data_IF_751534360376
#
_entry.id   IF_751534360376
#
_cell.length_a   1.000
_cell.length_b   1.000
_cell.length_c   1.000
_cell.angle_alpha   90.00
_cell.angle_beta   90.00
_cell.angle_gamma   90.00
#
_symmetry.space_group_name_H-M   'P 1'
#
loop_
_entity.id
_entity.type
_entity.pdbx_description
1 polymer ?
#
# COMPACT_ATOMS: atom_id res chain seq x y z
N UNK A 1 -21.39 16.22 15.31
CA UNK A 1 -19.97 15.48 15.59
C UNK A 1 -19.24 15.66 14.32
N UNK A 2 -19.66 15.03 13.43
CA UNK A 2 -19.26 15.03 12.43
C UNK A 2 -17.99 15.90 11.85
N UNK A 3 -18.50 17.15 11.45
CA UNK A 3 -17.96 18.61 11.13
C UNK A 3 -16.42 18.89 12.86
N UNK A 4 -16.34 18.61 14.06
CA UNK A 4 -15.21 18.73 15.10
C UNK A 4 -14.18 17.47 14.06
N UNK A 5 -14.43 16.55 13.88
CA UNK A 5 -13.43 15.61 13.86
C UNK A 5 -12.57 15.80 12.20
N UNK A 6 -13.41 16.65 11.65
CA UNK A 6 -12.30 17.42 10.29
C UNK A 6 -11.58 18.27 10.87
N UNK A 7 -12.66 19.30 11.43
CA UNK A 7 -11.93 20.15 12.14
C UNK A 7 -10.83 20.27 12.84
N UNK A 8 -10.64 18.84 14.24
CA UNK A 8 -9.39 18.66 14.28
C UNK A 8 -8.46 18.05 13.54
N UNK A 9 -8.60 17.40 12.59
CA UNK A 9 -7.51 16.95 11.46
C UNK A 9 -6.74 17.25 10.64
N UNK A 10 -7.58 19.14 10.72
CA UNK A 10 -6.85 20.25 10.07
C UNK A 10 -6.32 20.96 10.88
N UNK A 11 -6.46 21.03 12.60
CA UNK A 11 -5.23 21.33 12.92
C UNK A 11 -3.99 20.93 13.08
N UNK A 12 -3.35 19.97 13.24
CA UNK A 12 -2.50 18.73 13.03
C UNK A 12 -2.61 17.58 12.34
N UNK A 13 -2.75 17.99 11.05
CA UNK A 13 -2.81 17.22 9.68
C UNK A 13 -1.47 16.05 9.33
N UNK A 14 -0.10 16.26 10.37
CA UNK A 14 1.03 15.57 10.18
C UNK A 14 0.42 13.92 11.26
N UNK A 15 0.03 14.40 12.53
CA UNK A 15 -0.16 12.90 13.64
C UNK A 15 -1.04 12.91 13.14
N UNK A 16 -2.96 13.04 12.74
CA UNK A 16 -3.29 12.47 12.20
C UNK A 16 -3.54 11.26 11.53
N UNK A 17 -2.43 11.87 10.14
CA UNK A 17 -2.59 11.68 8.89
C UNK A 17 -1.24 10.03 9.22
N UNK A 18 -0.48 10.07 10.59
CA UNK A 18 0.52 9.35 10.76
C UNK A 18 -0.37 7.83 11.38
N UNK A 19 -0.78 8.64 12.41
CA UNK A 19 -1.32 7.90 13.06
C UNK A 19 -2.49 6.84 12.79
N UNK A 20 -3.48 7.45 11.79
CA UNK A 20 -4.40 6.76 11.10
C UNK A 20 -3.93 5.98 9.77
N UNK A 21 -2.25 6.02 9.25
CA UNK A 21 -1.76 5.13 8.50
C UNK A 21 -1.14 3.73 8.78
N UNK A 22 -0.45 4.32 10.22
CA UNK A 22 -0.19 3.22 11.10
C UNK A 22 -1.02 2.42 11.40
N UNK A 23 -2.59 2.94 11.83
CA UNK A 23 -3.39 1.92 12.26
C UNK A 23 -4.19 0.90 11.17
N UNK A 24 -4.27 1.71 9.88
CA UNK A 24 -4.47 1.20 8.94
C UNK A 24 -3.52 0.09 8.92
N UNK A 25 -2.45 0.24 8.44
CA UNK A 25 -1.50 -0.28 8.27
C UNK A 25 -1.32 -1.94 8.90
N UNK A 26 -1.31 -1.78 10.17
CA UNK A 26 -1.38 -2.58 11.41
C UNK A 26 -2.91 -3.37 10.91
N UNK A 27 -4.07 -2.48 11.09
CA UNK A 27 -5.37 -3.71 10.64
C UNK A 27 -5.06 -4.43 9.58
N UNK A 28 -4.27 -4.16 8.15
CA UNK A 28 -3.94 -4.65 7.06
C UNK A 28 -3.61 -6.48 7.36
N UNK A 29 -2.52 -5.96 8.41
CA UNK A 29 -1.54 -7.28 9.07
C UNK A 29 -2.73 -7.88 9.91
N UNK A 30 -3.65 -7.44 10.52
CA UNK A 30 -4.56 -8.30 11.38
C UNK A 30 -5.24 -9.21 10.11
N UNK A 31 -6.29 -8.48 9.28
CA UNK A 31 -6.84 -8.75 7.98
C UNK A 31 -5.77 -9.55 7.06
N UNK A 32 -4.68 -9.57 6.70
CA UNK A 32 -4.15 -10.49 6.32
C UNK A 32 -3.84 -11.96 7.04
N UNK A 33 -3.40 -11.61 8.31
CA UNK A 33 -3.22 -12.93 9.19
C UNK A 33 -4.71 -13.79 9.48
N UNK A 34 -5.96 -13.22 10.11
CA UNK A 34 -7.03 -13.52 9.94
C UNK A 34 -7.72 -14.51 8.30
N UNK A 35 -7.36 -13.99 7.35
CA UNK A 35 -7.68 -14.11 6.36
C UNK A 35 -6.94 -15.66 5.35
N UNK A 36 -5.58 -15.63 6.17
CA UNK A 36 -4.69 -16.73 6.16
C UNK A 36 -4.49 -17.41 6.75
N UNK A 37 -6.02 -17.71 7.07
CA UNK A 37 -6.52 -19.15 8.28
C UNK A 37 -5.56 -19.30 9.08
N UNK A 38 -4.28 -18.44 9.44
CA UNK A 38 -3.76 -19.04 10.88
C UNK A 38 -4.18 -19.17 11.92
N UNK A 39 -4.71 -20.69 12.57
CA UNK A 39 -4.96 -21.37 13.82
C UNK A 39 -4.61 -19.94 15.02
N UNK A 40 -3.35 -19.27 14.93
CA UNK A 40 -3.11 -18.25 15.82
C UNK A 40 -2.96 -17.25 15.72
N UNK A 41 -3.28 -15.86 15.81
CA UNK A 41 -2.85 -14.76 15.27
C UNK A 41 -1.81 -14.29 16.48
N UNK A 42 -0.76 -13.86 15.30
CA UNK A 42 1.10 -13.50 15.92
C UNK A 42 0.66 -11.36 16.15
N UNK A 43 0.48 -11.41 17.11
CA UNK A 43 0.08 -10.25 18.46
C UNK A 43 1.14 -9.23 18.34
N UNK A 44 2.51 -10.18 17.95
CA UNK A 44 3.68 -9.87 18.67
C UNK A 44 3.91 -9.37 16.50
N UNK A 45 4.14 -9.67 16.00
CA UNK A 45 4.25 -9.44 14.48
C UNK A 45 3.27 -8.44 14.27
N UNK A 46 2.23 -8.20 14.57
CA UNK A 46 1.05 -6.96 14.32
C UNK A 46 1.52 -6.06 14.98
N UNK A 47 1.80 -5.75 16.09
CA UNK A 47 2.81 -5.05 17.26
C UNK A 47 3.54 -4.33 16.65
N UNK A 48 4.92 -4.91 16.28
CA UNK A 48 6.43 -4.72 15.45
C UNK A 48 5.80 -4.03 14.12
N UNK A 49 4.88 -4.22 13.26
CA UNK A 49 4.40 -3.90 12.15
C UNK A 49 4.10 -2.52 12.64
N UNK A 50 2.88 -2.41 13.09
CA UNK A 50 2.45 -0.92 13.75
C UNK A 50 3.35 -0.14 14.76
N UNK A 51 4.38 -0.43 15.00
CA UNK A 51 5.66 0.39 15.46
C UNK A 51 6.42 0.95 13.94
N UNK A 52 6.83 -0.25 13.17
CA UNK A 52 7.54 0.42 12.13
C UNK A 52 6.71 1.40 11.18
N UNK A 53 5.26 1.43 10.80
CA UNK A 53 4.32 1.71 10.18
C UNK A 53 4.48 3.48 10.76
N UNK A 54 4.64 3.51 12.46
CA UNK A 54 4.08 4.71 13.07
C UNK A 54 5.57 5.76 13.01
N UNK A 55 6.66 4.80 13.04
CA UNK A 55 7.88 5.68 13.62
C UNK A 55 8.49 5.95 11.93
N UNK A 56 8.79 5.07 11.43
CA UNK A 56 9.22 5.37 10.04
C UNK A 56 7.96 5.76 8.71
N UNK A 57 7.28 4.56 8.72
CA UNK A 57 6.72 4.97 7.23
C UNK A 57 5.54 5.87 6.98
N UNK A 58 4.67 5.75 8.17
CA UNK A 58 3.68 7.40 8.11
C UNK A 58 4.38 8.80 8.26
N UNK A 59 5.26 9.00 8.65
CA UNK A 59 6.44 9.69 8.54
C UNK A 59 7.59 10.22 7.22
N UNK A 60 7.61 9.22 6.89
CA UNK A 60 8.44 9.21 5.44
C UNK A 60 7.11 9.60 4.29
N UNK A 61 6.07 8.83 4.39
CA UNK A 61 5.70 8.94 3.26
C UNK A 61 4.55 10.50 3.42
N UNK A 62 4.02 11.05 4.67
CA UNK A 62 3.79 12.46 5.10
C UNK A 62 4.63 13.59 4.49
N UNK A 63 6.02 13.32 4.44
CA UNK A 63 6.75 14.58 4.27
C UNK A 63 7.17 14.45 2.79
N UNK A 64 7.64 12.22 2.44
CA UNK A 64 8.24 12.66 1.06
C UNK A 64 6.99 13.33 0.04
N UNK A 65 5.80 12.96 0.46
CA UNK A 65 4.72 13.07 -0.66
C UNK A 65 4.55 15.27 -0.52
N UNK A 66 4.70 15.39 0.45
CA UNK A 66 5.15 17.24 0.32
C UNK A 66 5.98 17.81 -0.19
N UNK A 67 7.18 16.88 -0.19
CA UNK A 67 8.40 16.83 -0.59
C UNK A 67 8.52 17.03 -2.05
N UNK A 68 7.92 15.99 -2.82
CA UNK A 68 7.27 16.25 -4.33
C UNK A 68 6.56 16.87 -5.14
N UNK A 69 5.44 17.40 -4.08
CA UNK A 69 4.56 18.76 -4.24
C UNK A 69 5.47 20.23 -4.41
N UNK A 70 6.19 20.08 -3.49
CA UNK A 70 7.09 21.38 -3.79
C UNK A 70 8.13 21.16 -4.62
N UNK A 71 8.77 20.26 -4.65
CA UNK A 71 9.59 19.54 -6.20
C UNK A 71 9.39 20.03 -7.95
N UNK A 72 7.96 19.64 -7.71
CA UNK A 72 6.44 19.65 -8.65
C UNK A 72 5.87 19.61 -8.41
N UNK A 73 5.18 21.41 -8.63
CA UNK A 73 4.28 21.79 -7.74
C UNK A 73 3.02 21.53 -8.99
N UNK A 74 1.70 21.06 -8.68
CA UNK A 74 0.65 20.80 -9.61
C UNK A 74 0.96 19.71 -10.04
N UNK A 75 -0.77 19.74 -10.97
CA UNK A 75 -1.49 18.17 -11.57
C UNK A 75 -1.68 18.05 -12.87
N UNK A 76 -0.53 18.77 -13.38
CA UNK A 76 -0.10 18.40 -14.92
C UNK A 76 -0.06 17.42 -15.16
N UNK A 77 -0.24 16.38 -16.20
CA UNK A 77 0.65 14.93 -16.35
C UNK A 77 1.63 14.61 -16.37
N UNK A 78 2.72 15.55 -16.85
CA UNK A 78 3.89 15.01 -16.97
C UNK A 78 4.51 15.64 -15.36
N UNK A 79 3.81 16.56 -14.44
CA UNK A 79 4.34 16.60 -13.48
C UNK A 79 3.96 15.40 -12.54
N UNK A 80 2.75 14.86 -12.31
CA UNK A 80 2.01 13.92 -11.98
C UNK A 80 3.04 12.52 -12.25
N UNK A 81 3.49 12.52 -13.43
CA UNK A 81 4.16 11.21 -14.18
C UNK A 81 5.64 11.24 -13.27
N UNK A 82 6.37 12.75 -13.14
CA UNK A 82 7.77 12.46 -12.87
C UNK A 82 8.00 12.27 -11.10
N UNK A 83 6.73 12.36 -10.75
CA UNK A 83 6.26 12.55 -8.82
C UNK A 83 6.31 10.87 -9.15
N UNK A 84 5.42 9.95 -9.76
CA UNK A 84 5.51 8.58 -9.92
C UNK A 84 6.89 8.21 -10.04
N UNK A 85 7.25 8.66 -11.07
CA UNK A 85 8.67 7.84 -11.00
C UNK A 85 9.62 7.79 -10.26
N UNK A 86 10.06 9.21 -9.70
CA UNK A 86 10.39 9.58 -8.33
C UNK A 86 10.06 8.14 -7.08
N UNK A 87 8.95 8.49 -6.88
CA UNK A 87 8.33 7.38 -6.16
C UNK A 87 8.71 6.26 -6.18
N UNK A 88 8.54 5.62 -7.04
CA UNK A 88 9.04 4.09 -7.83
C UNK A 88 9.65 3.80 -7.83
N UNK A 89 10.85 4.59 -8.15
CA UNK A 89 12.32 4.56 -8.20
C UNK A 89 13.27 4.46 -6.82
N UNK A 90 12.71 5.47 -5.63
CA UNK A 90 13.34 5.78 -4.78
C UNK A 90 12.51 5.46 -3.21
N UNK A 91 11.22 6.07 -3.36
CA UNK A 91 10.54 5.91 -2.15
C UNK A 91 10.10 4.59 -2.09
N UNK A 92 9.61 3.81 -2.75
CA UNK A 92 9.22 2.47 -2.81
C UNK A 92 10.11 1.54 -2.53
N UNK A 93 11.10 1.59 -2.78
CA UNK A 93 12.56 0.11 -2.61
C UNK A 93 12.96 1.01 -0.92
N UNK A 94 13.07 2.13 -1.19
CA UNK A 94 13.18 2.43 0.64
C UNK A 94 12.54 1.81 1.31
N UNK A 95 11.41 1.75 1.40
CA UNK A 95 10.42 2.12 2.29
C UNK A 95 10.02 0.29 2.16
N UNK A 96 9.54 -0.12 1.29
CA UNK A 96 10.13 -1.38 1.43
C UNK A 96 11.41 -2.60 1.84
N UNK A 97 12.26 -1.52 1.72
CA UNK A 97 13.52 -2.36 2.44
C UNK A 97 13.87 -2.29 4.19
N UNK A 98 13.48 -1.19 4.57
CA UNK A 98 12.84 -0.38 5.84
C UNK A 98 11.69 -1.37 6.46
N UNK A 99 11.19 -1.85 5.99
CA UNK A 99 9.54 -2.68 6.12
C UNK A 99 10.19 -4.33 6.84
N UNK A 100 11.09 -4.73 6.08
CA UNK A 100 11.81 -5.99 6.07
C UNK A 100 12.94 -6.09 7.12
N UNK A 101 13.37 -4.99 7.11
CA UNK A 101 14.63 -4.45 8.17
C UNK A 101 14.30 -4.92 9.13
N UNK A 102 13.22 -3.43 9.71
CA UNK A 102 12.77 -3.14 10.56
C UNK A 102 12.23 -4.08 11.63
N UNK A 103 11.20 -4.77 10.73
CA UNK A 103 10.23 -5.98 11.13
C UNK A 103 11.16 -7.00 11.72
N UNK A 104 12.07 -7.36 11.21
CA UNK A 104 13.43 -8.64 11.44
C UNK A 104 14.24 -7.74 12.45
N UNK A 105 14.08 -6.92 12.88
CA UNK A 105 15.57 -6.32 14.17
C UNK A 105 14.30 -6.30 15.20
N UNK A 106 12.97 -5.75 14.91
CA UNK A 106 11.62 -5.83 16.19
C UNK A 106 11.63 -7.20 16.41
N UNK A 107 11.67 -8.11 15.79
CA UNK A 107 11.37 -9.68 15.93
C UNK A 107 13.00 -10.43 16.58
N UNK A 108 14.01 -9.85 16.11
CA UNK A 108 15.27 -10.04 16.49
C UNK A 108 16.19 -11.38 15.94
N UNK A 109 15.55 -11.08 14.70
CA UNK A 109 16.48 -11.96 13.91
C UNK A 109 17.73 -12.01 13.98
N UNK A 110 18.87 -13.20 13.77
CA UNK A 110 20.20 -13.02 13.96
C UNK A 110 20.79 -12.37 12.22
N UNK A 111 19.81 -12.77 11.37
CA UNK A 111 20.02 -11.96 9.93
C UNK A 111 19.02 -11.75 9.10
N UNK A 112 19.36 -9.56 10.08
CA UNK A 112 18.33 -9.20 9.52
C UNK A 112 17.60 -8.57 7.95
N UNK A 113 18.78 -8.90 7.43
CA UNK A 113 19.02 -9.18 5.77
C UNK A 113 18.14 -10.14 4.92
N UNK A 114 17.76 -11.20 5.86
CA UNK A 114 17.24 -12.56 5.35
C UNK A 114 16.14 -12.39 4.74
N UNK A 115 14.93 -12.34 5.33
CA UNK A 115 13.94 -12.00 4.58
C UNK A 115 13.55 -10.82 3.59
N UNK A 116 14.78 -9.53 3.55
CA UNK A 116 14.93 -8.76 2.68
C UNK A 116 15.52 -9.51 1.38
N UNK A 117 16.26 -10.41 1.40
CA UNK A 117 17.49 -10.93 0.00
C UNK A 117 15.77 -11.64 -0.47
N UNK A 118 15.07 -12.58 0.37
CA UNK A 118 14.40 -13.28 0.06
C UNK A 118 13.07 -13.00 -0.75
N UNK A 119 12.66 -11.59 0.16
CA UNK A 119 10.96 -11.06 -0.07
C UNK A 119 11.24 -10.27 -1.07
N UNK A 120 12.11 -8.97 -1.15
CA UNK A 120 12.24 -7.97 -1.46
C UNK A 120 11.44 -7.56 -3.32
N UNK A 121 12.51 -8.74 -4.01
CA UNK A 121 12.09 -8.20 -5.13
C UNK A 121 10.88 -8.77 -6.00
N UNK A 122 10.65 -10.04 -5.29
CA UNK A 122 8.88 -10.24 -5.39
C UNK A 122 8.31 -8.87 -5.21
N UNK A 123 8.03 -8.76 -3.45
CA UNK A 123 7.15 -7.94 -3.10
C UNK A 123 7.43 -6.21 -4.29
N UNK A 124 8.59 -6.20 -4.80
CA UNK A 124 8.83 -5.07 -5.39
C UNK A 124 8.31 -4.88 -6.62
N UNK A 125 8.50 -6.06 -7.18
CA UNK A 125 7.79 -6.45 -8.66
C UNK A 125 6.16 -6.64 -8.29
N UNK A 126 5.63 -7.03 -7.98
CA UNK A 126 4.58 -6.90 -7.74
C UNK A 126 3.42 -5.71 -7.47
N UNK A 127 4.33 -4.65 -6.13
CA UNK A 127 3.86 -3.70 -5.72
C UNK A 127 4.03 -2.34 -6.96
N UNK A 128 4.54 -2.66 -8.39
CA UNK A 128 4.68 -2.21 -8.81
C UNK A 128 3.57 -2.13 -9.78
N UNK A 129 3.15 -2.98 -9.47
CA UNK A 129 2.13 -3.27 -10.99
C UNK A 129 0.89 -2.24 -9.60
N UNK A 130 1.01 -2.42 -8.61
CA UNK A 130 -0.55 -1.83 -7.59
C UNK A 130 0.50 -0.51 -7.15
N UNK A 131 0.88 0.22 -6.62
CA UNK A 131 1.52 1.06 -5.93
C UNK A 131 1.60 2.52 -6.89
N UNK A 132 2.07 2.14 -8.12
CA UNK A 132 1.64 3.71 -9.36
C UNK A 132 0.71 3.51 -9.78
N UNK A 133 -0.45 2.72 -9.93
CA UNK A 133 -2.18 3.02 -10.05
C UNK A 133 -2.64 4.06 -8.87
N UNK A 134 -2.35 3.74 -7.57
CA UNK A 134 -2.93 4.10 -6.38
C UNK A 134 -2.04 5.58 -6.26
N UNK A 135 -0.77 5.34 -6.15
CA UNK A 135 -0.29 6.74 -6.10
C UNK A 135 -0.31 8.26 -7.06
N UNK A 136 -0.82 7.15 -8.60
CA UNK A 136 -1.51 8.24 -9.65
C UNK A 136 -2.88 8.92 -8.89
N UNK A 137 -3.83 7.33 -8.74
CA UNK A 137 -4.65 8.68 -8.00
C UNK A 137 -4.56 9.42 -6.99
N UNK A 138 -4.09 9.25 -6.11
CA UNK A 138 -3.34 10.04 -4.77
C UNK A 138 -2.99 11.29 -4.95
N UNK A 139 -2.48 11.55 -6.32
CA UNK A 139 -1.64 13.10 -6.91
C UNK A 139 -2.48 13.40 -7.22
N UNK A 140 -3.57 12.78 -8.44
CA UNK A 140 -4.67 13.50 -8.66
C UNK A 140 -5.81 13.75 -8.24
N UNK A 141 -5.97 12.87 -7.47
CA UNK A 141 -7.66 13.78 -6.50
C UNK A 141 -7.42 13.86 -5.14
N UNK A 142 -6.76 13.45 -4.36
CA UNK A 142 -6.16 13.67 -3.25
C UNK A 142 -5.81 15.34 -2.98
N UNK A 143 -6.30 15.87 -1.84
CA UNK A 143 -5.45 17.19 -1.64
C UNK A 143 -4.54 17.04 -0.81
N UNK A 144 -3.78 17.28 -0.57
CA UNK A 144 -2.32 16.85 0.07
C UNK A 144 -2.25 16.67 1.77
N UNK A 145 -3.14 17.18 2.22
CA UNK A 145 -3.09 16.83 3.67
C UNK A 145 -3.81 15.34 3.94
N UNK A 146 -4.83 14.82 3.12
CA UNK A 146 -4.99 13.61 3.03
C UNK A 146 -4.24 12.10 2.20
N UNK A 147 -2.92 12.84 1.25
CA UNK A 147 -2.49 12.13 0.50
C UNK A 147 -1.99 10.81 1.70
N UNK A 148 -1.48 11.03 2.85
CA UNK A 148 -0.88 9.81 3.56
C UNK A 148 -2.56 8.93 4.40
N UNK A 149 -3.11 9.50 4.76
CA UNK A 149 -4.34 9.15 4.88
C UNK A 149 -4.75 7.79 3.89
N UNK A 150 -5.09 7.86 2.49
CA UNK A 150 -4.93 7.49 1.39
C UNK A 150 -4.07 6.44 1.37
N UNK A 151 -2.86 6.75 0.67
CA UNK A 151 -1.87 5.75 1.28
C UNK A 151 -2.14 4.74 2.01
N UNK A 152 -2.28 4.77 3.44
CA UNK A 152 -2.65 3.83 4.80
C UNK A 152 -3.86 3.21 4.03
N UNK A 153 -5.12 3.75 3.62
CA UNK A 153 -6.20 3.09 2.62
C UNK A 153 -5.91 2.14 1.69
N UNK A 154 -4.97 2.06 0.93
CA UNK A 154 -4.46 1.51 -0.03
C UNK A 154 -3.59 0.48 0.37
N UNK A 155 -2.97 0.56 1.27
CA UNK A 155 -1.89 -0.49 2.22
C UNK A 155 -3.02 -1.35 2.81
N UNK A 156 -3.94 -1.11 2.86
CA UNK A 156 -4.70 -1.89 3.85
C UNK A 156 -5.40 -2.83 2.90
N UNK A 157 -5.63 -2.38 1.61
CA UNK A 157 -6.31 -2.90 0.66
C UNK A 157 -5.60 -3.99 0.16
N UNK A 158 -4.21 -3.70 -0.23
CA UNK A 158 -3.61 -4.25 -0.81
C UNK A 158 -2.73 -5.64 0.34
N UNK A 159 -3.09 -5.50 1.32
CA UNK A 159 -3.10 -6.60 2.25
C UNK A 159 -4.22 -7.77 2.24
N UNK A 160 -5.20 -7.16 2.17
CA UNK A 160 -6.31 -8.05 1.75
C UNK A 160 -6.54 -8.26 0.51
N UNK A 161 -5.66 -8.02 -0.32
CA UNK A 161 -5.41 -8.55 -1.72
C UNK A 161 -4.46 -9.70 -1.63
N UNK A 162 -3.18 -9.42 -1.42
CA UNK A 162 -2.02 -10.41 -0.50
C UNK A 162 -2.50 -11.51 -0.50
N UNK A 163 -3.53 -11.33 0.68
CA UNK A 163 -4.46 -12.86 1.36
C UNK A 163 -5.12 -13.67 0.52
N UNK A 164 -5.48 -12.98 -0.65
CA UNK A 164 -6.60 -13.30 -1.64
C UNK A 164 -5.49 -13.95 -2.75
N UNK A 165 -4.27 -13.05 -3.01
CA UNK A 165 -3.52 -14.16 -4.05
C UNK A 165 -3.16 -15.52 -3.70
N UNK A 166 -2.78 -15.61 -2.49
CA UNK A 166 -1.80 -16.51 -1.59
C UNK A 166 -2.90 -17.59 -1.71
N UNK A 167 -4.41 -17.67 -1.68
CA UNK A 167 -4.80 -18.47 -1.44
C UNK A 167 -5.66 -19.20 -2.48
N UNK A 168 -5.20 -18.55 -3.74
CA UNK A 168 -5.57 -19.37 -4.84
C UNK A 168 -4.31 -19.63 -5.82
N UNK A 169 -3.13 -19.78 -5.66
CA UNK A 169 -1.85 -20.51 -5.59
C UNK A 169 -1.07 -19.58 -7.07
N UNK A 170 -1.80 -19.14 -7.08
CA UNK A 170 -1.29 -18.85 -8.87
C UNK A 170 -0.29 -17.24 -8.65
N UNK A 171 0.46 -17.35 -9.39
CA UNK A 171 1.77 -15.78 -8.89
C UNK A 171 0.53 -14.59 -9.82
N UNK A 172 0.85 -13.71 -8.86
CA UNK A 172 -0.35 -12.69 -8.45
C UNK A 172 -0.20 -11.77 -10.09
N UNK A 173 0.06 -11.82 -10.86
CA UNK A 173 0.14 -11.04 -12.32
C UNK A 173 -0.79 -11.72 -13.12
N UNK A 174 -1.00 -12.77 -12.83
CA UNK A 174 -2.25 -13.82 -13.95
C UNK A 174 -3.98 -14.31 -13.16
N UNK A 175 -3.91 -14.05 -12.04
CA UNK A 175 -4.98 -13.98 -11.63
C UNK A 175 -5.29 -12.23 -11.52
N UNK A 176 -4.78 -11.74 -11.27
CA UNK A 176 -5.03 -9.89 -11.77
C UNK A 176 -5.41 -9.49 -12.97
N UNK A 177 -4.49 -9.91 -13.99
CA UNK A 177 -4.78 -10.09 -15.35
C UNK A 177 -6.46 -11.01 -15.70
N UNK A 178 -7.29 -11.94 -15.36
CA UNK A 178 -7.63 -12.84 -15.17
C UNK A 178 -8.38 -12.21 -14.96
N UNK A 179 -9.07 -11.71 -14.00
CA UNK A 179 -10.26 -10.85 -13.20
C UNK A 179 -10.71 -9.49 -14.42
N UNK A 180 -9.63 -8.94 -14.54
CA UNK A 180 -9.85 -7.79 -15.33
C UNK A 180 -9.80 -8.09 -16.57
N UNK A 181 -9.52 -9.49 -17.17
CA UNK A 181 -10.10 -10.11 -18.82
C UNK A 181 -11.43 -10.66 -18.82
N UNK A 182 -11.54 -11.49 -17.27
CA UNK A 182 -13.27 -12.12 -17.11
C UNK A 182 -14.25 -11.32 -17.48
N UNK A 183 -14.38 -9.74 -17.56
CA UNK A 183 -15.35 -9.34 -17.79
C UNK A 183 -15.41 -8.93 -19.26
N UNK A 184 -14.47 -8.89 -20.29
CA UNK A 184 -14.80 -9.56 -21.72
C UNK A 184 -14.61 -10.26 -21.98
N UNK A 185 -14.33 -11.49 -21.65
CA UNK A 185 -14.92 -13.01 -21.46
C UNK A 185 -16.67 -13.26 -21.91
N UNK A 186 -16.82 -12.70 -20.33
CA UNK A 186 -18.86 -12.88 -20.09
C UNK A 186 -19.24 -11.90 -21.46
N UNK A 187 -18.64 -10.73 -21.51
CA UNK A 187 -19.40 -9.78 -22.16
C UNK A 187 -19.71 -10.37 -24.31
N UNK A 188 -18.41 -10.83 -24.12
CA UNK A 188 -18.42 -11.94 -25.60
C UNK A 188 -19.38 -12.80 -25.64
N UNK A 189 -18.60 -13.90 -24.59
CA UNK A 189 -19.90 -15.18 -24.33
C UNK A 189 -21.24 -14.91 -24.65
N UNK A 190 -21.69 -13.52 -23.82
CA UNK A 190 -23.02 -13.13 -24.14
C UNK A 190 -23.56 -12.76 -25.17
N UNK A 191 -22.98 -12.22 -26.30
CA UNK A 191 -23.27 -11.63 -27.99
C UNK A 191 -22.90 -12.82 -28.68
N UNK A 192 -21.72 -13.52 -28.46
CA UNK A 192 -21.91 -14.87 -29.49
C UNK A 192 -22.94 -15.72 -29.25
N UNK A 193 -24.02 -15.66 -28.13
CA UNK A 193 -25.36 -16.88 -27.35
C UNK A 193 -26.49 -15.52 -28.16
N UNK A 194 -26.57 -14.33 -28.25
CA UNK A 194 -27.69 -13.21 -28.61
C UNK A 194 -27.18 -13.00 -30.37
N UNK A 195 -26.16 -13.87 -31.34
CA UNK A 195 -26.34 -13.78 -32.45
C UNK A 195 -26.53 -15.42 -33.07
N UNK A 196 -27.18 -15.87 -32.26
CA UNK A 196 -27.45 -17.32 -32.69
C UNK A 196 -28.65 -17.82 -32.86
#
# INVERSE_FOLDING_TARGET
MRKSLFQKAKVFPWITNVTLYGCLFAGGDLAHQCLAHSDHIDWRHTRNVAIVALTFHGNFNYFWLRALERRFPGRSLGMVLRKLVLDQSFASPLATSVFYTGVSFMEGKEDIFQDWREKFFNTYKTGLMYWPFMQFLNFVLMPLYLRTAFMGCSAFLWATFLCFSRQNGDGTAAVALAWMMAPKKRLLARKTKEEK
#
